data_IF_865256694897
#
_entry.id   IF_865256694897
#
_cell.length_a   1.000
_cell.length_b   1.000
_cell.length_c   1.000
_cell.angle_alpha   90.00
_cell.angle_beta   90.00
_cell.angle_gamma   90.00
#
_symmetry.space_group_name_H-M   'P 1'
#
loop_
_entity.id
_entity.type
_entity.pdbx_description
1 polymer ?
#
# COMPACT_ATOMS: atom_id res chain seq x y z
N UNK A 1 -55.74 46.65 15.47
CA UNK A 1 -56.38 46.27 14.68
C UNK A 1 -56.41 44.65 14.31
N UNK A 2 -57.77 43.86 14.03
CA UNK A 2 -57.38 42.42 14.34
C UNK A 2 -57.25 42.72 12.42
N UNK A 3 -56.10 41.68 12.20
CA UNK A 3 -55.52 41.15 10.85
C UNK A 3 -56.22 39.96 10.53
N UNK A 4 -57.76 40.07 10.12
CA UNK A 4 -59.04 39.51 9.77
C UNK A 4 -59.21 38.41 10.84
N UNK A 5 -58.29 38.09 11.66
CA UNK A 5 -58.41 37.29 13.04
C UNK A 5 -59.65 37.26 14.05
N UNK A 6 -60.10 36.58 14.44
CA UNK A 6 -61.01 36.19 15.37
C UNK A 6 -63.25 36.80 14.94
N UNK A 7 -63.88 36.81 15.78
CA UNK A 7 -65.19 37.20 15.46
C UNK A 7 -65.40 38.95 15.68
N UNK A 8 -66.20 39.36 14.43
CA UNK A 8 -66.88 40.52 14.46
C UNK A 8 -67.28 40.92 15.53
N UNK A 9 -67.95 40.30 16.63
CA UNK A 9 -68.37 41.35 17.62
C UNK A 9 -68.40 39.80 18.94
N UNK A 10 -68.08 40.46 20.02
CA UNK A 10 -68.47 39.11 21.03
C UNK A 10 -69.96 38.87 21.51
N UNK A 11 -70.85 39.78 21.00
CA UNK A 11 -72.35 39.46 21.04
C UNK A 11 -72.57 39.10 20.80
N UNK A 12 -73.77 37.66 21.14
CA UNK A 12 -74.24 36.77 20.66
C UNK A 12 -73.03 35.18 20.62
N UNK A 13 -72.36 35.32 20.60
CA UNK A 13 -71.31 34.50 20.51
C UNK A 13 -70.95 33.54 21.93
N UNK A 14 -71.39 33.80 22.84
CA UNK A 14 -71.45 33.50 24.54
C UNK A 14 -70.00 33.26 25.17
N UNK A 15 -69.11 34.14 24.33
CA UNK A 15 -67.56 34.54 25.04
C UNK A 15 -67.37 35.62 24.99
N UNK A 16 -66.32 35.84 25.87
CA UNK A 16 -65.46 37.20 26.05
C UNK A 16 -65.00 37.77 24.75
N UNK A 17 -64.98 37.28 23.08
CA UNK A 17 -64.30 37.66 22.12
C UNK A 17 -62.79 38.01 22.07
N UNK A 18 -61.75 37.44 23.26
CA UNK A 18 -60.59 37.50 23.28
C UNK A 18 -59.76 35.76 22.42
N UNK A 19 -59.08 37.29 21.57
CA UNK A 19 -58.16 35.57 20.56
C UNK A 19 -56.28 36.01 21.36
N UNK A 20 -56.13 34.45 20.78
CA UNK A 20 -54.89 34.04 21.62
C UNK A 20 -54.29 33.74 20.65
N UNK A 21 -52.69 34.08 20.10
CA UNK A 21 -51.93 33.67 18.96
C UNK A 21 -51.64 32.43 19.15
N UNK A 22 -51.52 31.35 18.06
CA UNK A 22 -51.15 29.98 18.71
C UNK A 22 -49.41 30.00 18.34
N UNK A 23 -48.83 29.84 19.67
CA UNK A 23 -47.59 29.81 19.65
C UNK A 23 -46.65 28.48 18.94
N UNK A 24 -47.63 27.61 18.48
CA UNK A 24 -47.55 26.34 17.90
C UNK A 24 -47.63 26.90 16.28
N UNK A 25 -48.02 27.58 15.99
CA UNK A 25 -48.75 27.63 14.31
C UNK A 25 -47.07 28.44 13.91
N UNK A 26 -46.41 27.57 12.70
CA UNK A 26 -45.48 27.57 11.86
C UNK A 26 -45.90 28.05 10.32
N UNK A 27 -45.35 29.37 10.31
CA UNK A 27 -45.71 29.92 8.88
C UNK A 27 -45.06 28.87 7.89
N UNK A 28 -45.93 28.50 6.68
CA UNK A 28 -46.01 27.87 5.34
C UNK A 28 -44.48 28.37 4.81
N UNK A 29 -43.84 29.18 5.18
CA UNK A 29 -42.71 29.83 4.45
C UNK A 29 -41.33 29.26 5.60
N UNK A 30 -42.04 28.76 6.75
CA UNK A 30 -41.15 27.91 7.36
C UNK A 30 -41.18 25.91 7.11
N UNK A 31 -42.26 25.59 6.41
CA UNK A 31 -42.31 24.88 6.57
C UNK A 31 -41.62 24.28 5.24
N UNK A 32 -41.50 25.23 4.20
CA UNK A 32 -40.82 25.18 2.67
C UNK A 32 -39.48 24.94 2.98
N UNK A 33 -38.85 25.93 3.88
CA UNK A 33 -37.57 25.51 4.27
C UNK A 33 -36.78 24.43 5.06
N UNK A 34 -37.73 24.20 5.70
CA UNK A 34 -37.21 22.43 6.45
C UNK A 34 -37.27 21.57 5.05
N UNK A 35 -38.48 21.43 4.12
CA UNK A 35 -38.17 20.61 2.70
C UNK A 35 -37.48 21.00 1.83
N UNK A 36 -36.96 22.56 1.79
CA UNK A 36 -35.45 22.36 0.77
C UNK A 36 -34.17 21.78 1.56
N UNK A 37 -34.08 21.70 2.65
CA UNK A 37 -33.25 21.12 3.86
C UNK A 37 -33.25 19.29 3.58
N UNK A 38 -34.50 18.87 3.17
CA UNK A 38 -34.94 17.62 2.82
C UNK A 38 -35.23 17.33 1.43
N UNK A 39 -35.58 18.26 1.02
CA UNK A 39 -35.41 17.90 -0.83
C UNK A 39 -34.27 17.07 -1.51
N UNK A 40 -33.29 17.16 -0.64
CA UNK A 40 -32.09 15.58 -0.75
C UNK A 40 -32.39 14.85 -0.45
N UNK A 41 -33.26 14.61 0.69
CA UNK A 41 -33.59 13.48 1.66
C UNK A 41 -35.06 12.80 0.55
N UNK A 42 -35.98 13.20 0.51
CA UNK A 42 -36.95 13.17 -0.42
C UNK A 42 -36.52 12.63 -1.86
N UNK A 43 -35.79 12.84 -2.63
CA UNK A 43 -35.52 12.58 -3.80
C UNK A 43 -34.35 11.32 -3.95
N UNK A 44 -34.15 11.17 -2.82
CA UNK A 44 -33.47 10.16 -2.09
C UNK A 44 -34.57 8.67 -2.52
N UNK A 45 -36.00 8.91 -2.02
CA UNK A 45 -36.82 7.89 -2.05
C UNK A 45 -37.61 7.95 -2.82
N UNK A 46 -37.28 8.54 -3.84
CA UNK A 46 -38.21 8.59 -5.60
C UNK A 46 -37.42 7.89 -6.10
N UNK A 47 -36.09 7.73 -6.43
CA UNK A 47 -35.48 6.95 -7.86
C UNK A 47 -34.76 5.69 -6.61
N UNK A 48 -35.87 4.77 -6.69
CA UNK A 48 -35.72 3.66 -6.04
C UNK A 48 -34.55 3.22 -4.47
N UNK A 49 -34.84 3.22 -3.75
CA UNK A 49 -33.87 3.09 -2.31
C UNK A 49 -34.34 3.22 -1.01
N UNK A 50 -35.04 3.21 -0.63
CA UNK A 50 -35.40 3.15 1.06
C UNK A 50 -34.41 2.42 1.45
N UNK A 51 -33.03 2.70 2.06
CA UNK A 51 -32.44 1.95 2.93
C UNK A 51 -30.95 2.34 2.04
N UNK A 52 -30.41 2.77 1.06
CA UNK A 52 -29.42 3.33 1.00
C UNK A 52 -28.97 4.43 1.34
N UNK A 53 -28.63 5.17 2.49
CA UNK A 53 -27.23 6.16 2.20
C UNK A 53 -26.26 5.68 1.48
N UNK A 54 -26.76 6.18 -0.20
CA UNK A 54 -25.85 6.35 -1.01
C UNK A 54 -24.59 7.39 -0.83
N UNK A 55 -23.91 7.38 -0.10
CA UNK A 55 -22.56 7.99 -0.24
C UNK A 55 -21.98 7.90 -1.24
N UNK A 56 -22.25 9.13 -1.90
CA UNK A 56 -21.20 9.00 -2.98
C UNK A 56 -20.08 8.90 -3.65
N UNK A 57 -19.53 7.64 -3.92
CA UNK A 57 -18.06 7.64 -4.00
C UNK A 57 -17.48 8.37 -4.43
N UNK A 58 -16.10 8.43 -3.90
CA UNK A 58 -15.02 9.76 -3.84
C UNK A 58 -14.90 9.50 -5.67
N UNK A 59 -14.82 10.66 -6.79
CA UNK A 59 -14.15 10.50 -8.20
C UNK A 59 -12.99 10.35 -8.17
N UNK A 60 -11.98 9.00 -8.74
CA UNK A 60 -10.44 8.79 -9.34
C UNK A 60 -10.50 10.04 -9.58
N UNK A 61 -11.04 10.69 -10.89
CA UNK A 61 -10.62 11.84 -12.11
C UNK A 61 -9.97 12.83 -11.02
N UNK A 62 -11.36 13.45 -9.83
CA UNK A 62 -10.96 14.26 -8.91
C UNK A 62 -9.63 14.37 -8.04
N UNK A 63 -9.34 13.03 -7.66
CA UNK A 63 -8.44 13.17 -6.24
C UNK A 63 -7.32 12.85 -7.66
N UNK A 64 -6.83 12.51 -8.43
CA UNK A 64 -5.88 12.61 -9.64
C UNK A 64 -5.81 14.14 -9.60
N UNK A 65 -6.48 14.82 -10.11
CA UNK A 65 -6.45 16.26 -10.57
C UNK A 65 -6.04 16.95 -9.08
N UNK A 66 -6.31 16.87 -7.94
CA UNK A 66 -6.23 17.53 -7.00
C UNK A 66 -4.70 17.32 -6.35
N UNK A 67 -4.49 15.82 -6.73
CA UNK A 67 -3.05 15.62 -6.49
C UNK A 67 -1.98 16.19 -7.34
N UNK A 68 -2.23 16.70 -8.76
CA UNK A 68 -1.96 17.17 -9.39
C UNK A 68 -1.62 18.97 -8.99
N UNK A 69 -2.68 19.58 -8.85
CA UNK A 69 -2.90 20.94 -8.50
C UNK A 69 -1.62 20.71 -7.33
N UNK A 70 -1.72 19.91 -6.53
CA UNK A 70 -1.09 20.01 -5.20
C UNK A 70 0.35 20.63 -5.50
N UNK A 71 0.92 20.04 -6.62
CA UNK A 71 1.93 19.95 -6.91
C UNK A 71 2.70 20.99 -7.76
N UNK A 72 1.85 21.40 -8.91
CA UNK A 72 1.84 22.77 -9.54
C UNK A 72 1.22 24.19 -7.91
N UNK A 73 0.94 23.79 -7.57
CA UNK A 73 0.63 25.13 -5.96
C UNK A 73 2.52 24.76 -5.67
N UNK A 74 2.53 23.68 -5.24
CA UNK A 74 3.72 23.73 -4.40
C UNK A 74 5.30 24.30 -5.56
N UNK A 75 4.91 24.51 -6.87
CA UNK A 75 5.83 24.63 -7.64
C UNK A 75 5.65 26.78 -7.53
N UNK A 76 4.55 27.07 -7.34
CA UNK A 76 4.07 28.66 -7.19
C UNK A 76 4.32 29.17 -6.28
N UNK A 77 4.09 28.14 -4.73
CA UNK A 77 5.24 28.73 -3.45
C UNK A 77 6.39 28.87 -3.66
N UNK A 78 7.14 27.71 -4.46
CA UNK A 78 8.72 27.69 -4.76
C UNK A 78 9.16 28.89 -5.32
N UNK A 79 8.11 29.26 -6.60
CA UNK A 79 8.70 29.55 -7.03
C UNK A 79 8.64 32.05 -6.61
N UNK A 80 7.36 31.47 -5.42
CA UNK A 80 7.59 33.21 -5.14
C UNK A 80 8.28 33.09 -3.87
N UNK A 81 8.68 32.17 -3.03
CA UNK A 81 9.70 32.15 -2.30
C UNK A 81 11.02 32.42 -3.08
N UNK A 82 11.65 31.84 -3.68
CA UNK A 82 13.36 31.98 -4.67
C UNK A 82 13.08 33.46 -5.20
N UNK A 83 12.14 33.88 -5.49
CA UNK A 83 11.51 35.04 -6.26
C UNK A 83 11.99 35.93 -4.87
N UNK A 84 11.42 35.60 -4.15
CA UNK A 84 12.03 36.90 -2.67
C UNK A 84 13.19 36.32 -1.93
N UNK A 85 14.04 35.80 -2.36
CA UNK A 85 15.14 35.52 -1.98
C UNK A 85 15.89 36.46 -3.15
N UNK A 86 15.79 36.59 -4.12
CA UNK A 86 16.67 36.90 -5.25
C UNK A 86 17.20 35.85 -5.74
N UNK A 87 16.56 35.07 -6.04
CA UNK A 87 17.36 33.95 -7.01
C UNK A 87 16.96 34.83 -8.07
N UNK A 88 18.52 34.28 -9.17
CA UNK A 88 18.22 34.69 -10.60
C UNK A 88 16.83 33.61 -11.62
N UNK A 89 16.47 34.06 -12.39
CA UNK A 89 15.60 33.29 -13.25
C UNK A 89 15.57 32.17 -13.39
N UNK A 90 16.65 31.92 -14.14
CA UNK A 90 17.09 30.81 -14.64
C UNK A 90 17.41 29.58 -13.24
N UNK A 91 17.56 29.66 -12.03
CA UNK A 91 17.63 29.20 -11.01
C UNK A 91 16.24 28.38 -10.42
N UNK A 92 15.32 29.17 -10.89
CA UNK A 92 14.07 29.02 -10.34
C UNK A 92 13.13 28.35 -11.06
N UNK A 93 13.42 28.62 -12.17
CA UNK A 93 12.77 27.46 -13.36
C UNK A 93 13.50 26.27 -13.22
N UNK A 94 14.93 25.94 -13.06
CA UNK A 94 15.73 24.70 -13.15
C UNK A 94 14.75 23.99 -11.59
N UNK A 95 14.72 24.61 -10.20
CA UNK A 95 14.25 24.32 -9.35
C UNK A 95 12.38 23.78 -9.13
N UNK A 96 11.66 24.52 -10.10
CA UNK A 96 10.31 24.38 -10.66
C UNK A 96 10.83 22.77 -11.42
N UNK A 97 11.46 22.50 -12.53
CA UNK A 97 10.89 21.63 -13.22
C UNK A 97 11.30 20.53 -12.52
N UNK A 98 12.57 20.44 -11.69
CA UNK A 98 12.74 19.82 -10.45
C UNK A 98 11.91 18.93 -9.58
N UNK A 99 11.30 20.18 -9.40
CA UNK A 99 9.69 20.00 -8.18
C UNK A 99 8.61 19.25 -8.86
N UNK A 100 8.56 19.13 -10.09
CA UNK A 100 7.47 18.73 -10.92
C UNK A 100 7.57 17.56 -11.11
N UNK A 101 8.94 17.08 -11.82
CA UNK A 101 9.71 16.01 -12.09
C UNK A 101 9.23 15.20 -10.71
N UNK A 102 10.33 15.61 -9.58
CA UNK A 102 9.71 14.94 -8.52
C UNK A 102 8.50 14.49 -7.82
N UNK A 103 7.96 15.46 -7.64
CA UNK A 103 6.46 15.30 -7.42
C UNK A 103 5.42 13.85 -8.02
N UNK A 104 5.50 14.00 -9.48
CA UNK A 104 4.90 13.21 -10.85
C UNK A 104 5.66 11.82 -9.98
N UNK A 105 6.79 11.65 -10.17
CA UNK A 105 7.24 10.38 -9.98
C UNK A 105 6.67 9.59 -8.95
N UNK A 106 6.90 10.89 -7.58
CA UNK A 106 6.46 10.40 -6.12
C UNK A 106 4.89 9.69 -6.09
N UNK A 107 3.65 10.50 -7.29
CA UNK A 107 2.59 10.29 -7.42
C UNK A 107 2.75 8.41 -8.05
N UNK A 108 3.69 8.93 -9.03
CA UNK A 108 3.44 7.64 -9.92
C UNK A 108 4.02 6.50 -8.93
N UNK A 109 5.24 6.32 -8.10
CA UNK A 109 5.26 5.45 -6.48
C UNK A 109 4.39 5.26 -5.64
N UNK A 110 3.51 5.84 -5.82
CA UNK A 110 2.77 5.93 -4.80
C UNK A 110 1.45 5.22 -5.10
N UNK A 111 1.10 5.35 -7.08
CA UNK A 111 0.00 4.41 -7.24
C UNK A 111 0.94 3.15 -7.39
N UNK A 112 2.17 2.80 -7.69
CA UNK A 112 2.19 1.52 -8.09
C UNK A 112 2.89 0.34 -6.40
N UNK A 113 3.66 1.63 -5.66
CA UNK A 113 3.54 0.77 -4.59
C UNK A 113 1.84 1.25 -3.32
N UNK A 114 1.01 -0.05 -3.18
CA UNK A 114 -0.34 0.10 -2.41
C UNK A 114 0.17 0.15 -1.21
N UNK A 115 1.35 1.06 -0.56
CA UNK A 115 1.93 1.44 0.51
C UNK A 115 1.32 2.61 0.65
N UNK A 116 -0.30 2.42 2.02
CA UNK A 116 -0.59 3.99 2.37
C UNK A 116 1.00 4.62 3.59
N UNK A 117 1.51 4.90 2.44
CA UNK A 117 2.31 6.36 2.92
C UNK A 117 1.20 7.26 3.76
N UNK A 118 1.03 7.64 4.74
CA UNK A 118 0.28 8.57 5.78
C UNK A 118 0.75 9.76 4.69
N UNK A 119 0.19 10.43 3.68
CA UNK A 119 0.76 11.66 3.55
C UNK A 119 0.11 12.48 4.72
N UNK A 120 1.49 13.64 4.68
CA UNK A 120 1.20 14.36 5.93
C UNK A 120 0.64 15.72 5.50
N UNK A 121 0.10 15.87 4.27
CA UNK A 121 -0.54 16.71 3.63
C UNK A 121 -1.85 16.10 3.49
N UNK A 122 -3.57 16.62 4.18
CA UNK A 122 -4.04 15.75 4.31
C UNK A 122 -5.17 16.23 3.47
N UNK A 123 -5.81 16.01 2.00
CA UNK A 123 -6.72 16.64 0.92
C UNK A 123 -7.68 16.72 1.81
N UNK A 124 -8.15 18.06 1.90
CA UNK A 124 -9.46 18.32 2.61
C UNK A 124 -10.28 19.00 1.37
N UNK A 125 -10.43 18.42 0.30
CA UNK A 125 -11.39 18.67 -0.37
C UNK A 125 -12.41 17.74 -0.09
N UNK A 126 -13.81 18.19 -0.88
CA UNK A 126 -14.82 17.17 -0.36
C UNK A 126 -14.49 15.32 -0.72
N UNK A 127 -13.73 15.40 -1.72
CA UNK A 127 -13.53 13.93 -2.42
C UNK A 127 -12.55 13.60 -1.83
N UNK A 128 -11.44 14.48 -1.32
CA UNK A 128 -10.77 13.64 -0.11
C UNK A 128 -11.37 13.48 1.29
N UNK A 129 -11.91 14.37 1.91
CA UNK A 129 -12.51 14.03 3.21
C UNK A 129 -13.61 12.27 2.89
N UNK A 130 -14.04 12.64 1.05
CA UNK A 130 -15.13 11.07 1.31
C UNK A 130 -13.82 9.89 1.32
N UNK A 131 -13.22 10.06 1.01
CA UNK A 131 -12.13 8.86 0.39
C UNK A 131 -11.39 8.05 1.86
N UNK A 132 -11.57 9.31 2.53
CA UNK A 132 -10.77 9.27 4.31
C UNK A 132 -11.90 8.57 4.92
N UNK A 133 -13.05 8.87 5.06
CA UNK A 133 -14.11 8.52 5.36
C UNK A 133 -14.86 7.14 4.72
N UNK A 134 -14.14 6.73 3.96
CA UNK A 134 -14.19 5.11 2.84
C UNK A 134 -13.32 4.17 3.90
N UNK A 135 -12.22 4.79 3.71
CA UNK A 135 -10.94 4.15 4.48
C UNK A 135 -11.84 4.06 6.31
N UNK A 136 -11.52 4.37 6.50
CA UNK A 136 -12.15 4.79 7.98
C UNK A 136 -13.20 3.68 8.40
N UNK A 137 -14.28 3.75 7.50
CA UNK A 137 -15.29 3.04 7.34
C UNK A 137 -14.87 1.50 6.93
N UNK A 138 -14.30 1.18 5.94
CA UNK A 138 -13.66 0.26 5.70
C UNK A 138 -12.74 -0.55 7.09
N UNK A 139 -11.70 0.04 7.50
CA UNK A 139 -11.24 -0.17 8.65
C UNK A 139 -11.83 -0.38 10.20
N UNK A 140 -13.05 0.06 10.51
CA UNK A 140 -14.32 0.07 11.00
C UNK A 140 -15.15 -1.51 10.84
N UNK A 141 -15.52 -1.65 9.55
CA UNK A 141 -16.26 -3.18 8.96
C UNK A 141 -15.33 -4.22 9.54
N UNK A 142 -13.85 -3.70 8.68
CA UNK A 142 -12.97 -5.24 9.09
C UNK A 142 -12.21 -5.63 10.40
N UNK A 143 -12.78 -4.42 11.32
CA UNK A 143 -12.59 -4.46 12.45
C UNK A 143 -13.98 -5.38 13.90
N UNK A 144 -15.02 -4.79 13.32
CA UNK A 144 -16.24 -5.22 13.22
C UNK A 144 -16.38 -6.89 12.70
N UNK A 145 -15.48 -7.18 11.59
CA UNK A 145 -15.80 -8.37 10.98
C UNK A 145 -17.06 -8.71 9.96
N UNK A 146 -17.23 -7.43 9.54
CA UNK A 146 -18.39 -6.90 8.65
C UNK A 146 -17.66 -6.76 7.07
N UNK A 147 -18.05 -8.27 6.38
CA UNK A 147 -17.51 -8.68 4.84
C UNK A 147 -17.76 -7.27 4.21
N UNK A 148 -16.81 -6.99 3.31
CA UNK A 148 -17.62 -6.27 1.82
C UNK A 148 -19.23 -6.88 1.61
N UNK A 149 -19.01 -7.88 1.39
CA UNK A 149 -20.82 -8.22 0.99
C UNK A 149 -21.63 -8.26 1.76
N UNK A 150 -21.57 -8.33 3.11
CA UNK A 150 -22.36 -7.89 4.33
C UNK A 150 -22.78 -6.06 3.82
N UNK A 151 -21.63 -5.63 3.84
CA UNK A 151 -21.57 -4.06 3.81
C UNK A 151 -22.47 -3.89 2.03
N UNK A 152 -22.45 -4.60 1.53
CA UNK A 152 -23.37 -3.92 -0.04
C UNK A 152 -24.72 -5.07 -0.13
N UNK A 153 -24.69 -6.20 0.85
CA UNK A 153 -26.04 -6.41 0.93
C UNK A 153 -27.65 -5.84 1.40
N UNK A 154 -28.54 -5.60 0.53
CA UNK A 154 -29.81 -5.11 0.90
C UNK A 154 -30.55 -5.38 1.45
N UNK A 155 -31.33 -4.25 2.61
CA UNK A 155 -32.17 -4.81 3.36
C UNK A 155 -33.07 -5.96 3.46
N UNK A 156 -33.18 -6.77 3.97
CA UNK A 156 -34.21 -8.08 3.57
C UNK A 156 -33.36 -8.99 2.84
N UNK A 157 -32.26 -9.04 2.48
CA UNK A 157 -31.57 -10.14 1.97
C UNK A 157 -31.02 -11.40 3.15
N UNK A 158 -30.83 -10.95 3.80
CA UNK A 158 -31.03 -11.99 5.46
C UNK A 158 -31.74 -13.13 5.57
N UNK A 159 -33.07 -12.72 4.84
CA UNK A 159 -34.46 -13.54 4.91
C UNK A 159 -34.51 -14.48 3.93
N UNK A 160 -34.11 -14.28 2.32
CA UNK A 160 -34.16 -15.22 1.69
C UNK A 160 -33.36 -16.36 1.72
N UNK A 161 -33.82 -17.17 1.44
CA UNK A 161 -33.55 -18.62 1.94
C UNK A 161 -32.67 -18.72 0.70
N UNK A 162 -32.77 -18.84 -0.39
CA UNK A 162 -32.15 -19.20 -2.19
C UNK A 162 -31.00 -18.17 -2.05
N UNK A 163 -31.06 -16.95 -1.67
CA UNK A 163 -29.32 -16.46 -1.38
C UNK A 163 -28.73 -16.87 -0.21
N UNK A 164 -29.31 -17.36 0.90
CA UNK A 164 -28.40 -17.85 2.04
C UNK A 164 -27.96 -19.23 1.41
N UNK A 165 -28.58 -19.93 0.76
CA UNK A 165 -27.98 -21.16 0.39
C UNK A 165 -26.62 -21.30 -0.68
N UNK A 166 -27.39 -19.94 -0.97
CA UNK A 166 -25.97 -19.68 -2.06
C UNK A 166 -24.93 -19.31 -2.14
N UNK A 167 -24.99 -18.19 -0.85
CA UNK A 167 -24.05 -17.85 0.02
C UNK A 167 -22.74 -18.95 1.02
N UNK A 168 -23.90 -19.82 1.32
CA UNK A 168 -23.54 -20.87 2.04
C UNK A 168 -22.11 -21.49 1.28
N UNK A 169 -22.83 -21.80 0.04
CA UNK A 169 -22.13 -23.25 -0.64
C UNK A 169 -21.01 -22.23 -1.57
N UNK A 170 -20.89 -20.95 -1.53
CA UNK A 170 -19.58 -20.04 -2.22
C UNK A 170 -19.13 -19.91 -0.94
N UNK A 171 -20.00 -19.61 -0.09
CA UNK A 171 -18.25 -19.78 1.45
C UNK A 171 -17.48 -21.35 1.48
N UNK A 172 -18.42 -22.42 1.44
CA UNK A 172 -17.97 -23.62 1.45
C UNK A 172 -17.04 -23.74 -0.01
N UNK A 173 -17.34 -23.60 -1.30
CA UNK A 173 -16.35 -23.50 -2.21
C UNK A 173 -15.21 -22.89 -2.17
N UNK A 174 -15.40 -21.36 -1.61
CA UNK A 174 -13.92 -21.12 -1.12
C UNK A 174 -13.20 -20.56 -0.60
N UNK A 175 -13.69 -21.50 0.46
CA UNK A 175 -12.35 -22.57 1.75
C UNK A 175 -12.31 -23.72 0.81
N UNK A 176 -12.77 -24.65 0.18
CA UNK A 176 -12.06 -25.54 0.00
C UNK A 176 -10.68 -25.33 -1.21
N UNK A 177 -11.28 -24.16 -2.16
CA UNK A 177 -10.51 -23.69 -3.26
C UNK A 177 -9.06 -23.19 -2.00
N UNK A 178 -9.38 -22.28 -1.41
CA UNK A 178 -8.11 -22.10 -0.44
C UNK A 178 -7.33 -22.99 0.10
N UNK A 179 -7.92 -24.14 0.84
CA UNK A 179 -7.35 -25.28 1.15
C UNK A 179 -6.99 -25.74 -0.05
N UNK A 180 -7.19 -25.82 -1.18
CA UNK A 180 -6.49 -26.97 -2.23
C UNK A 180 -5.15 -25.98 -2.62
N UNK A 181 -5.53 -24.64 -2.80
CA UNK A 181 -4.36 -23.36 -2.80
C UNK A 181 -2.97 -23.45 -2.00
N UNK A 182 -3.20 -23.25 -0.58
CA UNK A 182 -2.58 -23.95 0.40
C UNK A 182 -1.83 -25.06 0.40
N UNK A 183 -2.80 -26.20 0.09
CA UNK A 183 -2.12 -27.59 -0.37
C UNK A 183 -0.76 -27.77 -1.19
N UNK A 184 -1.39 -27.20 -2.56
CA UNK A 184 -0.38 -26.88 -3.71
C UNK A 184 0.61 -25.94 -3.36
N UNK A 185 0.97 -24.92 -2.61
CA UNK A 185 1.67 -23.99 -2.05
C UNK A 185 2.96 -24.65 -1.72
N UNK A 186 2.24 -25.76 -0.54
CA UNK A 186 2.75 -26.14 0.63
C UNK A 186 3.84 -27.77 -0.22
N UNK A 187 2.88 -28.30 -1.27
CA UNK A 187 3.55 -29.06 -1.78
C UNK A 187 4.71 -28.55 -2.68
N UNK A 188 4.34 -27.33 -3.17
CA UNK A 188 5.73 -26.62 -4.22
C UNK A 188 6.70 -26.42 -3.12
N UNK A 189 7.06 -25.67 -2.10
CA UNK A 189 7.43 -25.48 -1.41
C UNK A 189 8.52 -27.09 -0.45
N UNK A 190 7.70 -27.74 -0.32
CA UNK A 190 8.07 -29.04 -0.14
C UNK A 190 9.21 -29.70 -1.19
N UNK A 191 8.64 -29.50 -2.54
CA UNK A 191 9.11 -29.76 -3.41
C UNK A 191 10.69 -29.07 -3.74
N UNK A 192 10.40 -27.73 -3.93
CA UNK A 192 11.91 -27.02 -3.65
C UNK A 192 12.87 -27.21 -2.39
N UNK A 193 12.40 -27.25 -1.35
CA UNK A 193 13.25 -27.50 -0.22
C UNK A 193 13.66 -28.84 -0.04
N UNK A 194 13.12 -29.97 -1.02
CA UNK A 194 13.73 -30.75 -1.29
C UNK A 194 14.99 -31.00 -2.17
N UNK A 195 14.74 -30.22 -3.28
CA UNK A 195 15.55 -29.75 -4.28
C UNK A 195 17.40 -28.96 -3.97
N UNK A 196 16.86 -28.40 -2.78
CA UNK A 196 17.87 -27.15 -2.33
C UNK A 196 18.31 -28.18 -1.73
N UNK A 197 17.75 -29.10 -0.43
CA UNK A 197 18.93 -29.79 0.04
C UNK A 197 19.62 -30.93 -0.89
N UNK A 198 18.97 -31.38 -1.67
CA UNK A 198 19.90 -32.05 -2.80
C UNK A 198 20.87 -31.61 -3.47
N UNK A 199 20.73 -30.26 -3.72
CA UNK A 199 21.67 -29.38 -4.32
C UNK A 199 22.99 -28.96 -3.46
N UNK A 200 22.45 -28.95 -2.35
CA UNK A 200 23.32 -28.28 -0.85
C UNK A 200 24.38 -29.78 -1.01
N UNK A 201 23.96 -30.79 -0.48
CA UNK A 201 24.52 -32.27 -0.58
C UNK A 201 25.48 -32.62 -1.58
N UNK A 202 25.06 -31.86 -2.82
CA UNK A 202 25.84 -32.47 -4.08
C UNK A 202 26.85 -31.34 -4.27
N UNK A 203 27.17 -30.08 -3.75
CA UNK A 203 27.79 -29.12 -3.45
C UNK A 203 29.34 -29.40 -2.29
N UNK A 204 28.35 -29.82 -1.19
CA UNK A 204 29.26 -30.74 -0.11
C UNK A 204 30.17 -31.48 -0.77
N UNK A 205 29.66 -32.50 -1.07
CA UNK A 205 30.56 -33.88 -2.16
C UNK A 205 31.44 -33.48 -3.08
N UNK A 206 31.44 -31.91 -3.59
CA UNK A 206 32.24 -31.70 -4.57
C UNK A 206 33.53 -31.37 -3.47
N UNK A 207 32.90 -30.27 -3.13
CA UNK A 207 33.83 -29.48 -2.19
C UNK A 207 34.77 -30.23 -0.94
N UNK A 208 33.96 -31.53 -0.55
CA UNK A 208 34.79 -32.37 -0.11
C UNK A 208 35.71 -33.07 -0.96
N UNK A 209 35.66 -33.23 -2.40
CA UNK A 209 36.34 -33.87 -3.10
C UNK A 209 37.31 -33.12 -3.64
N UNK A 210 37.27 -32.09 -3.89
CA UNK A 210 37.97 -30.78 -4.10
C UNK A 210 39.58 -30.62 -2.87
N UNK A 211 38.74 -30.24 -2.05
CA UNK A 211 39.81 -30.53 -0.53
C UNK A 211 40.80 -31.82 -0.34
N UNK A 212 40.15 -32.79 -0.98
CA UNK A 212 41.09 -34.10 -0.81
C UNK A 212 41.70 -34.16 -2.08
N UNK A 213 41.66 -33.40 -3.26
CA UNK A 213 42.51 -33.42 -4.03
C UNK A 213 43.87 -32.17 -4.39
N UNK A 214 43.14 -31.32 -3.64
CA UNK A 214 43.80 -30.32 -3.02
C UNK A 214 45.21 -30.46 -1.73
N UNK A 215 44.85 -31.66 -0.75
CA UNK A 215 45.55 -32.10 -0.06
C UNK A 215 46.51 -33.24 -0.13
N UNK A 216 46.19 -33.94 -0.99
CA UNK A 216 46.98 -34.70 -2.15
C UNK A 216 47.92 -34.32 -3.15
N UNK A 217 47.55 -33.09 -3.74
CA UNK A 217 48.66 -32.20 -4.26
C UNK A 217 49.42 -31.56 -3.89
N UNK A 218 49.24 -31.26 -2.49
CA UNK A 218 50.15 -30.06 -1.55
C UNK A 218 51.21 -31.67 -1.28
N UNK A 219 50.60 -32.89 -0.55
CA UNK A 219 51.48 -33.99 -0.25
C UNK A 219 52.63 -34.55 -1.26
N UNK A 220 51.98 -34.12 -2.49
CA UNK A 220 52.90 -34.42 -3.49
C UNK A 220 54.36 -33.31 -3.81
N UNK A 221 53.66 -32.29 -3.77
CA UNK A 221 54.38 -31.11 -4.01
C UNK A 221 55.68 -31.17 -2.91
N UNK A 222 54.92 -31.52 -1.33
CA UNK A 222 56.15 -31.74 -0.02
C UNK A 222 57.22 -32.77 -0.61
N UNK A 223 56.91 -33.94 -1.22
CA UNK A 223 57.86 -34.99 -1.42
C UNK A 223 58.44 -34.46 -2.38
N UNK A 224 57.97 -33.62 -3.61
CA UNK A 224 58.84 -33.63 -4.55
C UNK A 224 59.65 -32.58 -4.21
N UNK A 225 59.36 -31.65 -3.65
CA UNK A 225 60.33 -30.78 -2.39
C UNK A 225 61.18 -31.32 -1.84
N UNK A 226 61.20 -32.47 -1.27
CA UNK A 226 62.74 -33.44 -0.13
C UNK A 226 63.03 -34.02 -0.91
N UNK A 227 62.34 -34.61 -2.30
CA UNK A 227 63.28 -35.16 -3.39
C UNK A 227 64.30 -33.93 -3.76
N UNK A 228 64.27 -33.09 -4.37
CA UNK A 228 64.48 -32.13 -4.66
C UNK A 228 65.65 -31.68 -3.90
N UNK A 229 65.61 -31.51 -2.65
CA UNK A 229 66.54 -30.92 -1.27
C UNK A 229 67.20 -32.16 -1.57
N UNK A 230 67.11 -33.27 -1.68
CA UNK A 230 67.90 -34.49 -1.50
C UNK A 230 69.11 -34.80 -2.72
N UNK A 231 68.36 -34.45 -3.94
CA UNK A 231 69.33 -34.41 -5.21
C UNK A 231 70.00 -33.57 -5.02
N UNK A 232 69.83 -32.02 -4.67
CA UNK A 232 70.65 -30.83 -4.25
C UNK A 232 71.82 -30.66 -3.72
N UNK A 233 71.31 -31.69 -2.66
CA UNK A 233 72.64 -31.98 -1.28
C UNK A 233 73.65 -32.63 -1.91
N UNK A 234 72.91 -33.94 -2.81
CA UNK A 234 74.07 -34.98 -3.68
C UNK A 234 75.01 -34.04 -4.30
N UNK A 235 73.95 -33.20 -4.90
CA UNK A 235 75.22 -32.76 -6.47
C UNK A 235 76.06 -31.65 -5.68
N UNK A 236 75.58 -30.98 -4.58
CA UNK A 236 76.74 -30.35 -3.58
C UNK A 236 77.85 -31.08 -3.41
N UNK A 237 77.33 -32.30 -2.90
CA UNK A 237 78.85 -33.33 -2.30
C UNK A 237 79.38 -33.91 -3.62
N UNK A 238 78.55 -33.65 -4.56
CA UNK A 238 79.80 -33.77 -6.07
C UNK A 238 80.57 -32.89 -6.60
N UNK A 239 79.98 -31.60 -6.58
CA UNK A 239 80.91 -30.20 -6.56
C UNK A 239 81.62 -30.05 -5.75
N UNK A 240 81.87 -30.83 -4.27
CA UNK A 240 82.96 -30.01 -3.05
C UNK A 240 83.89 -30.86 -3.51
N UNK A 241 83.32 -32.27 -4.11
CA UNK A 241 84.64 -33.12 -4.41
C UNK A 241 85.63 -32.67 -5.51
N UNK A 242 84.46 -32.00 -6.83
CA UNK A 242 85.33 -31.71 -8.03
C UNK A 242 86.05 -30.55 -7.59
N UNK A 243 85.92 -29.81 -6.48
CA UNK A 243 86.44 -28.46 -6.40
C UNK A 243 87.23 -28.96 -5.13
N UNK A 244 87.72 -29.67 -4.69
CA UNK A 244 88.85 -30.37 -4.20
C UNK A 244 89.89 -31.11 -5.06
N UNK A 245 89.07 -32.11 -5.77
CA UNK A 245 90.51 -32.57 -7.21
C UNK A 245 90.94 -31.46 -8.16
N UNK A 246 89.90 -30.03 -8.54
CA UNK A 246 90.70 -28.67 -9.20
C UNK A 246 91.95 -28.04 -8.43
N UNK A 247 91.47 -28.11 -6.60
CA UNK A 247 92.51 -27.73 -5.92
C UNK A 247 93.89 -28.54 -5.73
N UNK A 248 93.35 -29.87 -5.89
CA UNK A 248 95.00 -30.41 -6.50
C UNK A 248 95.15 -30.77 -7.19
N UNK A 249 94.88 -30.89 -8.38
CA UNK A 249 95.80 -30.33 -9.70
C UNK A 249 96.25 -28.90 -9.84
N UNK A 250 95.46 -28.03 -9.10
CA UNK A 250 96.19 -26.73 -9.05
C UNK A 250 97.05 -26.10 -8.22
N UNK A 251 97.73 -27.17 -7.80
CA UNK A 251 98.96 -27.00 -7.18
C UNK A 251 100.01 -28.27 -7.07
N UNK A 252 99.74 -29.27 -7.89
CA UNK A 252 101.29 -30.03 -9.01
C UNK A 252 101.48 -29.31 -10.34
#
# INVERSE_FOLDING_TARGET
MRNGVGLASARGSGTSGYVQTNKFHRDASRLTRDAKTNEGWRARDRDGGAGATTTRRPSAAILEHNALRAIEVACAELEERMASEGASEGAIEAAIEKTRRDGRDALRRRRETATKAKSEARDESTHGVMQRKEEEMERLARAFGVDKRERDAREGDAFDRELQQTLREEKRAAREEEERRRARERRRAEKREKKAKKRAKKREKRERKERERREKSKRRGEREAEDAKRNAARFREELDVVDAEIKRRARG
#
